data_IF_251429694608
#
_entry.id   IF_251429694608
#
_cell.length_a   1.000
_cell.length_b   1.000
_cell.length_c   1.000
_cell.angle_alpha   90.00
_cell.angle_beta   90.00
_cell.angle_gamma   90.00
#
_symmetry.space_group_name_H-M   'P 1'
#
loop_
_entity.id
_entity.type
_entity.pdbx_description
1 polymer ?
#
# COMPACT_ATOMS: atom_id res chain seq x y z
N UNK A 1 -11.98 8.46 -11.16
CA UNK A 1 -11.08 7.09 -11.17
C UNK A 1 -10.00 6.75 -10.57
N UNK A 2 -9.52 6.03 -9.71
CA UNK A 2 -8.82 5.76 -8.72
C UNK A 2 -7.17 6.03 -9.16
N UNK A 3 -6.07 6.31 -8.60
CA UNK A 3 -5.05 6.41 -9.00
C UNK A 3 -4.43 5.26 -9.27
N UNK A 4 -4.74 4.23 -8.55
CA UNK A 4 -4.37 2.69 -9.03
C UNK A 4 -4.49 2.36 -10.79
N UNK A 5 -6.03 2.61 -10.99
CA UNK A 5 -6.29 2.78 -12.38
C UNK A 5 -5.75 3.66 -13.34
N UNK A 6 -5.79 4.70 -13.23
CA UNK A 6 -4.85 5.15 -14.51
C UNK A 6 -3.43 4.94 -14.29
N UNK A 7 -2.86 4.42 -13.08
CA UNK A 7 -1.13 3.76 -13.49
C UNK A 7 -1.21 2.42 -14.03
N UNK A 8 -2.33 1.72 -14.24
CA UNK A 8 -2.68 0.37 -14.56
C UNK A 8 -2.59 0.57 -16.22
N UNK A 9 -3.33 1.83 -16.72
CA UNK A 9 -3.45 1.84 -17.94
C UNK A 9 -1.99 3.22 -18.38
N UNK A 10 -1.07 2.85 -17.79
CA UNK A 10 0.30 3.88 -18.22
C UNK A 10 0.82 2.72 -19.44
N UNK A 11 1.48 3.26 -20.44
CA UNK A 11 2.26 2.75 -21.29
C UNK A 11 3.44 1.98 -20.81
N UNK A 12 3.58 0.51 -21.37
CA UNK A 12 4.45 -0.32 -20.86
C UNK A 12 5.10 -0.15 -20.42
N UNK A 13 6.65 0.96 -20.81
CA UNK A 13 7.68 1.64 -19.87
C UNK A 13 7.41 2.18 -18.65
N UNK A 14 6.18 2.93 -18.38
CA UNK A 14 6.35 3.78 -17.44
C UNK A 14 5.32 2.49 -16.46
N UNK A 15 4.58 1.61 -16.97
CA UNK A 15 3.87 0.71 -16.10
C UNK A 15 5.01 -0.25 -15.42
N UNK A 16 6.43 -0.43 -15.97
CA UNK A 16 7.05 -0.98 -15.49
C UNK A 16 8.17 -0.19 -14.37
N UNK A 17 8.21 0.88 -14.86
CA UNK A 17 8.75 1.55 -13.50
C UNK A 17 7.64 1.57 -12.47
N UNK A 18 6.43 1.72 -12.46
CA UNK A 18 5.50 1.46 -11.44
C UNK A 18 5.61 0.30 -10.87
N UNK A 19 6.05 -0.98 -11.59
CA UNK A 19 6.20 -2.37 -10.91
C UNK A 19 7.41 -2.33 -10.18
N UNK A 20 8.44 -1.81 -10.30
CA UNK A 20 9.99 -1.73 -10.03
C UNK A 20 10.09 -1.14 -8.94
N UNK A 21 8.84 -0.38 -8.27
CA UNK A 21 8.85 0.41 -6.69
C UNK A 21 7.76 -0.38 -6.02
N UNK A 22 7.46 -1.48 -6.22
CA UNK A 22 6.96 -2.76 -5.65
C UNK A 22 7.80 -3.74 -5.30
N UNK A 23 8.04 -4.05 -4.20
CA UNK A 23 9.07 -5.13 -3.55
C UNK A 23 8.56 -5.61 -2.51
N UNK A 24 9.84 -6.56 -1.56
CA UNK A 24 9.13 -7.32 -0.63
C UNK A 24 9.11 -6.68 0.52
N UNK A 25 9.08 -5.29 0.41
CA UNK A 25 9.18 -4.20 1.38
C UNK A 25 7.76 -3.99 1.68
N UNK A 26 6.75 -3.52 0.22
CA UNK A 26 5.54 -3.38 0.14
C UNK A 26 5.28 -3.92 -0.99
N UNK A 27 4.17 -4.91 -0.92
CA UNK A 27 4.00 -6.09 -2.30
C UNK A 27 2.79 -5.71 -2.97
N UNK A 28 2.66 -5.94 -4.54
CA UNK A 28 1.86 -4.54 -5.35
C UNK A 28 0.69 -5.38 -4.95
N UNK A 29 0.52 -6.91 -4.80
CA UNK A 29 -1.15 -7.14 -4.18
C UNK A 29 -1.51 -6.56 -3.26
N UNK A 30 -0.83 -6.03 -2.97
CA UNK A 30 -1.96 -5.04 -1.17
C UNK A 30 -2.23 -3.73 -2.06
N UNK A 31 -1.42 -3.42 -2.74
CA UNK A 31 -1.82 -1.93 -3.69
C UNK A 31 -2.54 -2.14 -3.82
N UNK A 32 -2.73 -3.08 -4.72
CA UNK A 32 -3.96 -3.45 -5.77
C UNK A 32 -5.25 -3.90 -5.34
N UNK A 33 -5.40 -4.41 -4.54
CA UNK A 33 -6.77 -5.10 -3.38
C UNK A 33 -7.03 -4.12 -2.87
N UNK A 34 -5.97 -3.26 -1.96
CA UNK A 34 -6.37 -2.30 -1.08
C UNK A 34 -6.19 -0.81 -1.60
N UNK A 35 -6.64 -0.40 -2.69
CA UNK A 35 -6.41 0.51 -3.40
C UNK A 35 -6.71 1.85 -3.28
N UNK A 36 -8.41 1.52 -2.94
CA UNK A 36 -9.52 2.47 -2.58
C UNK A 36 -9.46 2.38 -1.03
N UNK A 37 -8.85 1.75 -0.37
CA UNK A 37 -8.74 2.16 1.29
C UNK A 37 -7.59 2.99 1.37
N UNK A 38 -6.15 2.96 0.80
CA UNK A 38 -5.05 3.75 0.85
C UNK A 38 -5.08 4.65 0.06
N UNK A 39 -6.02 4.78 -1.00
CA UNK A 39 -6.42 6.77 -1.06
C UNK A 39 -6.70 6.97 -0.66
N UNK A 40 -8.05 6.61 -0.03
CA UNK A 40 -8.47 7.33 0.86
C UNK A 40 -8.05 7.92 2.18
N UNK A 41 -6.82 6.97 2.65
CA UNK A 41 -6.02 7.59 3.79
C UNK A 41 -4.60 8.04 3.48
N UNK A 42 -4.34 8.62 1.79
CA UNK A 42 -3.15 9.28 1.41
C UNK A 42 -2.96 10.27 1.98
N UNK A 43 -4.33 11.10 2.36
CA UNK A 43 -3.78 12.92 2.86
C UNK A 43 -3.27 12.23 4.39
N UNK A 44 -3.56 11.51 5.10
CA UNK A 44 -2.97 11.06 6.61
C UNK A 44 -1.65 10.86 5.87
N UNK A 45 -1.48 9.72 5.07
CA UNK A 45 0.10 9.66 4.83
C UNK A 45 1.10 10.62 4.81
N UNK A 46 0.75 11.51 4.27
CA UNK A 46 1.16 12.93 3.68
C UNK A 46 1.47 13.50 4.70
N UNK A 47 0.79 13.90 5.81
CA UNK A 47 1.04 14.74 6.71
C UNK A 47 1.80 14.17 8.33
N UNK A 48 2.31 12.67 7.56
CA UNK A 48 2.69 12.40 8.52
C UNK A 48 4.43 12.44 8.45
N UNK A 49 5.09 13.19 9.31
CA UNK A 49 6.34 13.75 9.33
C UNK A 49 7.42 12.60 9.96
N UNK A 50 8.51 12.11 9.60
CA UNK A 50 9.10 10.72 9.50
C UNK A 50 10.36 11.95 10.75
N UNK A 51 10.31 12.83 10.78
CA UNK A 51 11.04 13.45 11.59
C UNK A 51 10.54 13.86 13.18
N UNK A 52 9.09 14.07 13.16
CA UNK A 52 8.17 14.30 14.66
C UNK A 52 8.03 12.72 15.09
N UNK A 53 8.41 13.10 16.16
CA UNK A 53 8.18 11.34 17.14
C UNK A 53 6.64 11.22 17.59
N UNK A 54 6.13 12.78 17.80
CA UNK A 54 4.90 12.62 18.10
C UNK A 54 3.93 11.65 16.99
N UNK A 55 4.72 11.73 15.50
CA UNK A 55 3.86 11.20 14.55
C UNK A 55 3.96 9.67 14.63
N UNK A 56 4.93 9.23 15.50
CA UNK A 56 5.26 7.47 15.60
C UNK A 56 3.99 6.98 15.68
N UNK A 57 2.91 7.51 16.89
CA UNK A 57 1.97 7.17 17.67
C UNK A 57 0.71 6.94 16.46
N UNK A 58 0.79 7.90 15.73
CA UNK A 58 -0.21 8.37 14.40
C UNK A 58 -0.07 7.24 13.48
N UNK A 59 1.88 7.37 12.88
CA UNK A 59 2.14 5.78 11.76
C UNK A 59 1.51 4.21 12.43
N UNK A 60 1.89 4.33 13.60
CA UNK A 60 1.64 2.48 14.26
C UNK A 60 -0.30 2.65 13.90
N UNK A 61 -1.17 3.75 14.54
CA UNK A 61 -2.24 3.61 14.35
C UNK A 61 -2.37 3.03 12.77
N UNK A 62 -1.92 3.72 11.92
CA UNK A 62 -2.23 3.68 10.52
C UNK A 62 -1.88 2.62 9.71
N UNK A 63 -0.66 2.15 10.32
CA UNK A 63 -0.04 0.40 9.69
C UNK A 63 -0.67 -0.13 10.33
N UNK A 64 -1.48 -0.66 11.49
CA UNK A 64 -2.31 -1.05 12.24
C UNK A 64 -3.48 -1.39 11.64
N UNK A 65 -4.40 0.08 11.22
CA UNK A 65 -5.57 -0.35 10.27
C UNK A 65 -5.38 -0.88 9.05
N UNK A 66 -4.18 -0.36 8.59
CA UNK A 66 -3.94 -1.24 7.03
C UNK A 66 -3.62 -2.82 7.01
N UNK A 67 -3.20 -3.11 8.23
CA UNK A 67 -3.02 -4.87 8.54
C UNK A 67 -4.07 -5.08 9.12
N UNK A 68 -5.21 -4.62 9.52
CA UNK A 68 -6.91 -4.99 9.81
C UNK A 68 -7.46 -5.21 8.56
N UNK A 69 -7.07 -3.79 8.18
CA UNK A 69 -8.36 -4.05 6.64
C UNK A 69 -7.72 -5.21 5.72
N UNK A 70 -6.52 -5.60 5.42
CA UNK A 70 -6.05 -6.63 4.73
C UNK A 70 -6.63 -7.72 5.11
N UNK A 71 -6.84 -8.15 6.57
CA UNK A 71 -7.27 -9.10 7.08
C UNK A 71 -8.78 -9.19 7.14
N UNK A 72 -9.25 -8.19 6.86
CA UNK A 72 -10.69 -7.96 7.02
C UNK A 72 -10.99 -8.48 5.29
N UNK A 73 -10.03 -7.74 4.47
CA UNK A 73 -10.17 -8.24 2.56
C UNK A 73 -10.05 -9.85 2.95
N UNK A 74 -8.95 -10.36 3.22
CA UNK A 74 -8.51 -11.72 3.14
C UNK A 74 -9.96 -12.73 3.99
N UNK A 75 -10.21 -12.89 4.68
CA UNK A 75 -11.75 -12.68 5.44
C UNK A 75 -13.31 -12.58 4.47
N UNK A 76 -13.10 -11.69 4.07
CA UNK A 76 -13.99 -11.57 3.02
C UNK A 76 -14.43 -12.68 1.87
N UNK A 77 -13.01 -13.14 1.22
CA UNK A 77 -12.75 -13.86 0.68
C UNK A 77 -12.80 -15.38 0.50
N UNK A 78 -12.56 -15.74 2.00
CA UNK A 78 -12.89 -16.85 2.78
C UNK A 78 -13.69 -17.82 1.94
N UNK A 79 -14.83 -17.44 1.45
CA UNK A 79 -15.82 -18.21 0.71
C UNK A 79 -15.82 -18.29 -0.88
N UNK A 80 -14.34 -17.60 -1.66
CA UNK A 80 -14.14 -17.37 -2.85
C UNK A 80 -13.16 -18.15 -3.20
N UNK A 81 -13.32 -19.81 -4.14
CA UNK A 81 -12.28 -20.87 -3.88
C UNK A 81 -11.37 -19.77 -4.99
N UNK A 82 -11.84 -19.18 -6.21
CA UNK A 82 -10.75 -18.49 -6.92
C UNK A 82 -10.08 -17.10 -6.40
N UNK A 83 -10.10 -16.71 -5.37
CA UNK A 83 -9.84 -15.81 -4.94
C UNK A 83 -8.59 -16.94 -4.01
N UNK A 84 -8.43 -18.08 -3.18
CA UNK A 84 -7.85 -18.53 -2.28
C UNK A 84 -6.27 -17.95 -2.55
N UNK A 85 -5.86 -17.90 -3.81
CA UNK A 85 -4.30 -17.47 -3.49
C UNK A 85 -4.33 -15.85 -2.72
N UNK A 86 -5.10 -14.99 -3.29
CA UNK A 86 -5.04 -13.51 -2.98
C UNK A 86 -5.20 -14.02 -1.63
N UNK A 87 -6.02 -14.34 -0.96
CA UNK A 87 -6.18 -14.61 0.49
C UNK A 87 -4.63 -15.39 1.29
N UNK A 88 -4.03 -16.10 0.43
CA UNK A 88 -2.65 -16.22 1.34
C UNK A 88 -1.81 -15.18 1.12
N UNK A 89 -1.44 -14.30 -0.20
CA UNK A 89 -0.84 -13.03 -0.19
C UNK A 89 -1.14 -12.02 1.07
N UNK A 90 -2.70 -11.85 1.05
CA UNK A 90 -3.18 -10.58 2.03
C UNK A 90 -2.81 -11.00 3.29
N UNK A 91 -2.64 -12.46 3.91
CA UNK A 91 -2.56 -12.85 5.03
C UNK A 91 -0.67 -12.83 5.25
N UNK A 92 -0.13 -13.34 4.22
CA UNK A 92 1.71 -13.52 4.23
C UNK A 92 1.90 -11.40 4.57
N UNK A 93 1.07 -10.78 3.47
CA UNK A 93 1.78 -9.57 3.72
C UNK A 93 1.30 -8.38 4.86
N UNK A 94 0.07 -9.26 5.70
CA UNK A 94 -0.17 -8.82 6.99
C UNK A 94 0.59 -9.29 8.31
N UNK A 95 1.22 -10.61 8.29
CA UNK A 95 2.17 -10.85 8.61
C UNK A 95 3.64 -10.48 8.56
N UNK A 96 4.27 -9.94 7.42
CA UNK A 96 5.42 -9.40 7.55
C UNK A 96 5.02 -7.76 7.58
N UNK A 97 4.07 -7.26 7.62
CA UNK A 97 4.03 -5.47 8.09
C UNK A 97 3.56 -5.49 9.34
N UNK A 98 2.92 -6.56 10.21
CA UNK A 98 2.89 -6.48 11.94
C UNK A 98 4.42 -7.14 12.25
N UNK A 99 5.25 -7.84 12.01
CA UNK A 99 6.24 -8.59 12.42
C UNK A 99 7.52 -7.53 12.02
N UNK A 100 7.58 -6.91 10.57
CA UNK A 100 9.00 -6.46 10.63
C UNK A 100 8.83 -4.33 10.67
N UNK A 101 7.51 -3.97 10.31
CA UNK A 101 6.83 -2.41 11.04
C UNK A 101 6.27 -2.29 12.38
N UNK A 102 5.50 -2.63 12.46
CA UNK A 102 4.39 -2.55 13.23
C UNK A 102 5.28 -2.50 14.79
N UNK A 103 6.06 -3.08 14.88
CA UNK A 103 6.79 -3.61 16.27
C UNK A 103 8.13 -3.05 16.63
N UNK A 104 8.58 -2.64 15.47
CA UNK A 104 10.14 -1.72 15.16
C UNK A 104 9.89 -0.28 14.18
N UNK A 105 9.43 -0.36 13.26
CA UNK A 105 9.29 1.00 12.98
C UNK A 105 8.28 1.15 11.98
N UNK A 106 7.10 1.81 12.64
CA UNK A 106 6.04 2.06 11.39
C UNK A 106 5.99 3.12 10.66
N UNK A 107 6.98 4.07 11.21
CA UNK A 107 7.25 5.02 9.87
C UNK A 107 7.77 4.91 9.02
N UNK A 108 9.27 4.11 9.09
CA UNK A 108 9.26 3.17 7.85
C UNK A 108 8.44 2.79 6.46
N UNK A 109 7.17 1.86 7.05
CA UNK A 109 6.31 1.64 6.03
C UNK A 109 5.46 2.83 5.41
N UNK A 110 5.03 3.67 6.26
CA UNK A 110 4.03 5.16 5.89
C UNK A 110 5.30 5.81 4.70
N UNK A 111 6.29 5.79 5.17
CA UNK A 111 7.41 6.64 4.27
C UNK A 111 7.51 5.46 2.77
N UNK A 112 7.62 4.09 3.01
CA UNK A 112 7.71 3.39 1.66
C UNK A 112 6.13 3.67 0.77
N UNK A 113 5.23 3.50 1.44
CA UNK A 113 3.90 3.68 0.81
C UNK A 113 3.97 5.05 0.12
N UNK A 114 4.15 6.06 0.96
CA UNK A 114 4.25 7.25 0.54
C UNK A 114 4.87 7.48 -1.12
N UNK A 115 6.04 6.84 -0.58
CA UNK A 115 7.25 7.32 -2.30
C UNK A 115 6.63 6.45 -3.09
N UNK A 116 6.15 5.32 -2.92
CA UNK A 116 5.34 4.26 -4.13
C UNK A 116 4.11 4.90 -4.70
N UNK A 117 3.18 5.87 -3.73
CA UNK A 117 1.87 6.83 -4.18
C UNK A 117 2.57 8.16 -5.14
N UNK A 118 3.42 8.59 -4.37
CA UNK A 118 3.77 9.62 -5.27
C UNK A 118 4.91 9.56 -6.27
N UNK A 119 5.52 8.47 -6.37
CA UNK A 119 5.65 8.05 -8.30
C UNK A 119 4.72 7.29 -8.77
N UNK A 120 3.55 6.88 -8.45
CA UNK A 120 2.39 6.42 -9.44
C UNK A 120 2.29 7.72 -10.22
N UNK A 121 1.64 8.85 -9.21
CA UNK A 121 1.31 10.45 -9.78
C UNK A 121 2.17 10.98 -10.23
N UNK A 122 3.32 11.04 -9.88
CA UNK A 122 4.23 11.20 -11.28
C UNK A 122 4.04 11.00 -12.20
N UNK A 123 4.41 9.66 -12.46
CA UNK A 123 4.17 8.68 -13.74
C UNK A 123 2.75 9.02 -14.66
N UNK A 124 1.86 9.17 -13.98
CA UNK A 124 0.70 9.19 -14.18
C UNK A 124 0.28 10.68 -14.60
N UNK A 125 0.49 12.15 -14.18
CA UNK A 125 0.55 13.18 -14.48
C UNK A 125 1.65 13.59 -15.60
N UNK A 126 2.75 12.73 -15.91
CA UNK A 126 3.57 12.49 -16.87
C UNK A 126 2.79 12.19 -17.97
N UNK A 127 2.15 11.56 -18.62
CA UNK A 127 1.62 10.46 -19.37
C UNK A 127 0.09 10.58 -20.06
N UNK A 128 -0.29 11.95 -18.61
CA UNK A 128 -1.75 12.29 -19.14
C UNK A 128 -1.90 13.86 -20.05
N UNK A 129 -0.74 14.35 -20.52
CA UNK A 129 -0.59 15.44 -21.33
C UNK A 129 -0.80 15.36 -22.66
#
# INVERSE_FOLDING_TARGET
MSLWNRAQQLPPDALRQVQNVYGDQFPIEVRHYLAGWIEDKMQQWNDIDPENVAHSQFAHSLVSQLIQEMENKALSYSSNEDLFLVRIRLDEAANLFKTRYLNNNPLALVSIIRECLKTELHLVQQHEN
#
